data_IF_338549456721
#
_entry.id   IF_338549456721
#
_cell.length_a   1.000
_cell.length_b   1.000
_cell.length_c   1.000
_cell.angle_alpha   90.00
_cell.angle_beta   90.00
_cell.angle_gamma   90.00
#
_symmetry.space_group_name_H-M   'P 1'
#
loop_
_entity.id
_entity.type
_entity.pdbx_description
1 polymer ?
#
# COMPACT_ATOMS: atom_id res chain seq x y z
N UNK A 1 10.72 27.11 7.32
CA UNK A 1 10.35 26.77 5.50
C UNK A 1 11.61 25.58 4.84
N UNK A 2 12.79 24.92 5.70
CA UNK A 2 13.55 24.11 4.99
C UNK A 2 12.54 22.48 4.98
N UNK A 3 11.92 22.55 6.01
CA UNK A 3 11.16 20.85 6.29
C UNK A 3 10.25 20.66 4.84
N UNK A 4 9.28 21.66 4.04
CA UNK A 4 8.66 21.36 2.93
C UNK A 4 9.32 20.68 2.14
N UNK A 5 10.20 21.07 1.48
CA UNK A 5 11.27 20.45 -0.12
C UNK A 5 11.44 18.94 0.13
N UNK A 6 11.52 17.80 1.57
CA UNK A 6 11.75 16.55 1.45
C UNK A 6 10.23 16.10 0.90
N UNK A 7 9.31 16.25 1.78
CA UNK A 7 7.77 15.40 1.19
C UNK A 7 7.95 15.64 -0.36
N UNK A 8 7.79 16.82 -0.60
CA UNK A 8 7.50 17.58 -2.20
C UNK A 8 8.43 16.40 -3.07
N UNK A 9 9.68 16.10 -2.89
CA UNK A 9 10.68 15.57 -4.02
C UNK A 9 10.31 14.23 -3.40
N UNK A 10 9.81 13.60 -2.17
CA UNK A 10 9.42 11.89 -1.68
C UNK A 10 8.02 12.20 -2.76
N UNK A 11 7.18 12.97 -2.57
CA UNK A 11 5.88 13.05 -3.80
C UNK A 11 6.16 12.72 -5.16
N UNK A 12 6.99 13.90 -5.63
CA UNK A 12 7.34 13.68 -7.14
C UNK A 12 8.13 12.44 -7.61
N UNK A 13 9.19 11.79 -6.35
CA UNK A 13 9.69 10.55 -6.45
C UNK A 13 9.14 8.88 -7.13
N UNK A 14 7.49 9.27 -6.23
CA UNK A 14 6.49 8.36 -5.89
C UNK A 14 5.40 8.58 -7.15
N UNK A 15 5.49 9.87 -7.35
CA UNK A 15 5.00 9.98 -8.67
C UNK A 15 5.36 9.38 -10.24
N UNK A 16 6.17 8.86 -9.88
CA UNK A 16 7.33 8.82 -11.41
C UNK A 16 7.63 7.15 -11.18
N UNK A 17 7.85 6.69 -10.19
CA UNK A 17 8.28 5.56 -9.71
C UNK A 17 7.03 4.50 -9.47
N UNK A 18 5.91 5.31 -9.11
CA UNK A 18 4.91 4.10 -9.02
C UNK A 18 4.19 3.68 -10.25
N UNK A 19 4.00 4.46 -11.19
CA UNK A 19 3.43 4.63 -12.44
C UNK A 19 4.23 3.67 -13.39
N UNK A 20 5.45 3.74 -13.19
CA UNK A 20 6.73 3.04 -13.98
C UNK A 20 6.54 1.26 -12.95
N UNK A 21 6.17 1.23 -12.13
CA UNK A 21 6.29 -0.36 -11.38
C UNK A 21 4.81 -0.69 -11.70
N UNK A 22 3.84 0.07 -12.57
CA UNK A 22 2.47 -0.75 -12.81
C UNK A 22 2.42 -1.23 -14.22
N UNK A 23 3.61 -0.43 -14.66
CA UNK A 23 3.90 -0.89 -16.02
C UNK A 23 5.18 -2.02 -16.58
N UNK A 24 6.02 -2.15 -15.15
CA UNK A 24 6.67 -3.49 -15.14
C UNK A 24 6.13 -4.41 -14.35
N UNK A 25 4.82 -4.48 -13.29
CA UNK A 25 4.51 -5.09 -12.51
C UNK A 25 4.15 -6.54 -12.49
N UNK A 26 4.08 -7.34 -12.06
CA UNK A 26 4.04 -9.00 -12.44
C UNK A 26 3.10 -9.46 -11.34
N UNK A 27 1.57 -9.41 -11.88
CA UNK A 27 0.59 -9.48 -12.95
C UNK A 27 0.61 -7.65 -13.19
N UNK A 28 0.18 -7.53 -14.69
CA UNK A 28 0.27 -6.62 -15.17
C UNK A 28 -1.15 -5.69 -14.67
N UNK A 29 -1.09 -4.25 -14.27
CA UNK A 29 -1.56 -3.22 -13.91
C UNK A 29 -1.94 -4.11 -12.00
N UNK A 30 -0.48 -4.02 -11.47
CA UNK A 30 -1.16 -4.30 -10.25
C UNK A 30 0.48 -3.04 -10.18
N UNK A 31 -0.03 -1.90 -9.74
CA UNK A 31 0.91 -1.15 -8.89
C UNK A 31 1.34 -1.43 -7.45
N UNK A 32 1.44 -0.44 -6.51
CA UNK A 32 2.33 -0.08 -4.94
C UNK A 32 0.35 -0.41 -4.66
N UNK A 33 0.49 -1.83 -4.13
CA UNK A 33 -1.29 -1.82 -3.06
C UNK A 33 -1.16 -2.66 -2.41
N UNK A 34 -0.86 -1.58 -0.81
CA UNK A 34 -0.53 -2.56 0.57
C UNK A 34 -1.63 -3.27 0.69
N UNK A 35 -2.87 -3.87 0.34
CA UNK A 35 -4.17 -4.55 0.62
C UNK A 35 -4.16 -5.50 0.01
N UNK A 36 -3.78 -5.57 -1.43
CA UNK A 36 -3.45 -6.83 -2.78
C UNK A 36 -2.19 -7.44 -1.24
N UNK A 37 -1.13 -6.29 -1.27
CA UNK A 37 -0.14 -7.53 -0.90
C UNK A 37 -0.33 -7.99 0.75
N UNK A 38 -1.03 -7.65 1.22
CA UNK A 38 -1.19 -8.15 2.55
C UNK A 38 -1.99 -9.54 2.54
N UNK A 39 -2.97 -9.13 1.93
CA UNK A 39 -3.71 -10.48 1.32
C UNK A 39 -2.66 -11.67 0.79
N UNK A 40 -1.41 -11.12 -0.32
CA UNK A 40 -0.71 -12.24 -0.63
C UNK A 40 0.14 -12.99 0.47
N UNK A 41 0.84 -11.78 1.47
CA UNK A 41 1.11 -12.30 2.08
C UNK A 41 0.43 -13.50 3.09
N UNK A 42 -0.58 -13.19 3.35
CA UNK A 42 -1.50 -14.14 4.37
C UNK A 42 -1.39 -15.53 3.39
N UNK A 43 -1.77 -15.31 1.97
CA UNK A 43 -1.21 -16.44 1.18
C UNK A 43 -0.41 -17.03 1.43
N UNK A 44 0.89 -16.53 1.67
CA UNK A 44 2.31 -17.22 1.60
C UNK A 44 2.22 -18.02 3.14
N UNK A 45 1.59 -17.14 3.94
CA UNK A 45 1.14 -17.54 5.01
C UNK A 45 0.43 -19.25 5.42
N UNK A 46 -0.19 -19.76 4.65
CA UNK A 46 -1.06 -20.42 4.43
C UNK A 46 -2.82 -19.95 5.02
N UNK A 47 -3.03 -18.84 5.55
CA UNK A 47 -4.28 -18.44 5.90
C UNK A 47 -5.51 -18.39 4.89
N UNK A 48 -5.10 -18.67 3.59
CA UNK A 48 -5.78 -18.89 2.74
C UNK A 48 -5.33 -20.07 1.38
N UNK A 49 -5.84 -20.23 0.55
CA UNK A 49 -5.80 -21.67 -0.40
C UNK A 49 -5.43 -21.43 -1.80
N UNK A 50 -5.13 -19.81 -2.30
CA UNK A 50 -5.67 -19.90 -3.36
C UNK A 50 -3.72 -19.51 -4.12
N UNK A 51 -3.47 -20.82 -4.98
CA UNK A 51 -2.35 -20.71 -5.37
C UNK A 51 -1.45 -19.57 -6.25
N UNK A 52 -2.65 -18.62 -7.07
CA UNK A 52 -2.05 -17.40 -7.50
C UNK A 52 -1.40 -16.50 -6.61
N UNK A 53 -1.68 -16.21 -5.44
CA UNK A 53 -1.94 -15.39 -4.73
C UNK A 53 -0.88 -15.40 -3.21
N UNK A 54 -0.02 -16.65 -3.25
CA UNK A 54 0.57 -17.48 -2.53
C UNK A 54 2.30 -17.03 -2.44
N UNK A 55 2.30 -15.59 -2.50
CA UNK A 55 3.84 -15.15 -2.38
C UNK A 55 4.25 -13.75 -1.74
N UNK A 56 5.50 -14.10 -0.81
CA UNK A 56 5.85 -12.67 -0.19
C UNK A 56 6.40 -11.35 -1.41
N UNK A 57 5.47 -10.39 -1.21
CA UNK A 57 6.21 -9.52 -2.14
C UNK A 57 7.27 -8.62 -1.14
N UNK A 58 8.31 -8.44 -2.10
CA UNK A 58 9.63 -7.27 -1.18
C UNK A 58 8.91 -5.99 -1.48
N UNK A 59 8.03 -5.51 -2.01
CA UNK A 59 7.77 -4.14 -1.61
C UNK A 59 7.23 -3.74 -0.43
N UNK A 60 6.26 -4.62 0.35
CA UNK A 60 5.92 -4.08 1.60
C UNK A 60 7.24 -4.01 2.68
N UNK A 61 8.15 -5.25 2.63
CA UNK A 61 9.16 -4.67 3.15
C UNK A 61 10.12 -3.88 2.88
N UNK A 62 10.19 -3.25 1.69
CA UNK A 62 11.35 -2.44 1.41
C UNK A 62 10.26 -0.98 2.10
N UNK A 63 8.94 -0.86 2.01
CA UNK A 63 8.63 0.47 2.45
C UNK A 63 8.60 0.69 4.03
N UNK A 64 8.04 -0.56 4.81
CA UNK A 64 8.74 -0.88 5.96
C UNK A 64 10.14 -0.58 6.72
N UNK A 65 11.32 -1.02 5.39
CA UNK A 65 12.69 -1.18 6.31
C UNK A 65 12.69 0.32 5.54
N UNK A 66 12.41 1.11 4.65
CA UNK A 66 12.39 1.92 4.09
C UNK A 66 11.86 3.74 5.30
N UNK A 67 10.50 3.20 5.50
CA UNK A 67 10.16 4.07 6.49
C UNK A 67 10.91 3.95 7.89
N UNK A 68 11.37 3.11 8.16
CA UNK A 68 12.49 2.41 9.42
C UNK A 68 13.53 3.61 9.17
N UNK A 69 14.30 3.53 8.64
CA UNK A 69 15.37 4.14 8.05
C UNK A 69 15.33 5.59 8.05
N UNK A 70 14.75 5.82 7.45
CA UNK A 70 14.09 7.30 7.32
C UNK A 70 13.58 8.06 8.88
N UNK A 71 12.72 6.96 9.72
CA UNK A 71 12.57 7.34 10.90
C UNK A 71 13.81 7.81 11.93
N UNK A 72 14.92 6.79 11.54
CA UNK A 72 15.87 6.98 12.17
C UNK A 72 17.30 8.51 11.52
N UNK A 73 17.00 8.53 10.57
CA UNK A 73 18.07 9.67 10.25
C UNK A 73 17.31 10.64 10.49
N UNK A 74 16.18 11.12 10.13
CA UNK A 74 15.39 12.10 11.31
C UNK A 74 15.18 12.18 12.51
N UNK A 75 15.60 11.34 13.20
CA UNK A 75 15.45 11.22 14.58
C UNK A 75 14.07 11.24 15.34
N UNK A 76 12.98 10.62 14.44
CA UNK A 76 12.11 11.17 14.84
C UNK A 76 10.98 9.59 15.10
N UNK A 77 11.50 8.94 15.49
CA UNK A 77 11.65 7.33 15.99
C UNK A 77 11.03 7.53 17.47
N UNK A 78 9.86 7.29 17.36
CA UNK A 78 9.36 6.69 18.97
C UNK A 78 8.44 5.70 18.99
N UNK A 79 8.85 5.32 19.64
CA UNK A 79 7.79 3.88 19.88
C UNK A 79 6.58 4.36 20.66
N UNK A 80 5.65 3.92 19.81
CA UNK A 80 4.14 4.25 20.50
C UNK A 80 3.46 3.01 21.17
N UNK A 81 2.88 2.61 21.85
CA UNK A 81 2.45 1.59 22.10
C UNK A 81 0.43 2.03 22.29
N UNK A 82 -0.16 1.31 21.13
CA UNK A 82 -1.89 1.84 21.03
C UNK A 82 -2.70 1.38 22.47
N UNK A 83 -3.48 2.45 22.69
CA UNK A 83 -4.36 2.35 23.55
C UNK A 83 -5.79 1.85 23.38
N UNK A 84 -6.04 0.86 22.37
CA UNK A 84 -7.56 0.14 21.99
C UNK A 84 -6.63 -0.53 20.76
N UNK A 85 -6.07 -2.03 21.05
CA UNK A 85 -6.09 -2.62 20.00
C UNK A 85 -7.26 -3.20 19.40
N UNK A 86 -8.54 -4.10 20.26
CA UNK A 86 -9.42 -4.84 19.55
C UNK A 86 -9.78 -3.57 18.76
N UNK A 87 -10.14 -1.88 18.53
CA UNK A 87 -11.05 -1.05 18.23
C UNK A 87 -10.37 -1.27 16.34
N UNK A 88 -8.47 -1.01 16.66
CA UNK A 88 -7.83 -0.96 15.48
C UNK A 88 -7.85 -2.26 14.76
N UNK A 89 -7.55 -3.72 15.11
CA UNK A 89 -7.87 -4.58 14.77
C UNK A 89 -9.40 -5.11 14.09
N UNK A 90 -10.67 -4.11 14.26
CA UNK A 90 -11.44 -4.10 13.91
C UNK A 90 -11.77 -3.61 12.67
N UNK A 91 -11.09 -1.96 12.47
CA UNK A 91 -11.01 -1.40 12.14
C UNK A 91 -10.18 -1.66 10.78
N UNK A 92 -8.99 -2.37 10.80
CA UNK A 92 -8.07 -3.07 9.95
C UNK A 92 -8.89 -3.89 8.81
N UNK A 93 -10.34 -4.63 9.80
CA UNK A 93 -11.13 -6.24 9.08
C UNK A 93 -12.25 -4.80 8.03
N UNK A 94 -12.66 -4.20 8.08
CA UNK A 94 -13.40 -3.33 7.81
C UNK A 94 -13.04 -2.64 6.72
N UNK A 95 -11.41 -2.26 6.79
CA UNK A 95 -11.03 -1.44 5.40
C UNK A 95 -10.30 -2.67 4.74
N UNK A 96 -9.91 -3.71 5.43
CA UNK A 96 -9.80 -4.83 4.02
C UNK A 96 -10.81 -4.97 3.17
N UNK A 97 -12.24 -5.56 4.23
CA UNK A 97 -13.24 -5.87 3.33
C UNK A 97 -13.26 -4.84 2.24
N UNK A 98 -13.64 -3.66 2.26
CA UNK A 98 -13.75 -2.42 1.64
C UNK A 98 -12.69 -2.38 0.39
N UNK A 99 -11.30 -2.47 1.10
CA UNK A 99 -10.40 -2.39 -0.19
C UNK A 99 -10.40 -3.37 -1.16
N UNK A 100 -10.85 -5.01 -0.83
CA UNK A 100 -11.17 -5.93 -1.55
C UNK A 100 -12.52 -6.30 -2.68
N UNK A 101 -13.60 -5.63 -1.96
CA UNK A 101 -14.53 -5.27 -3.06
C UNK A 101 -14.64 -4.04 -4.03
N UNK A 102 -13.94 -3.03 -3.87
CA UNK A 102 -13.03 -1.75 -4.77
C UNK A 102 -12.53 -2.14 -5.23
N UNK A 103 -11.85 -3.54 -5.32
CA UNK A 103 -10.57 -3.80 -6.39
C UNK A 103 -9.42 -2.95 -6.02
N UNK A 104 -9.12 -2.33 -4.93
CA UNK A 104 -8.07 -1.70 -4.67
C UNK A 104 -7.69 -1.07 -3.43
N UNK A 105 -6.61 -0.79 -2.68
CA UNK A 105 -6.17 0.14 -1.91
C UNK A 105 -6.38 1.65 -2.53
N UNK A 106 -6.16 2.64 -1.92
CA UNK A 106 -6.48 4.35 -2.22
C UNK A 106 -5.48 4.44 -3.06
N UNK A 107 -4.05 3.80 -3.41
CA UNK A 107 -3.03 4.23 -4.26
C UNK A 107 -3.08 3.22 -5.67
N UNK A 108 -3.52 2.20 -5.37
CA UNK A 108 -4.09 1.03 -6.31
C UNK A 108 -5.03 1.77 -7.25
N UNK A 109 -5.93 2.60 -6.61
CA UNK A 109 -7.19 3.17 -7.47
C UNK A 109 -6.60 4.72 -7.90
N UNK A 110 -5.94 5.39 -7.41
CA UNK A 110 -4.85 6.90 -7.99
C UNK A 110 -4.02 6.18 -9.39
N UNK A 111 -3.51 5.04 -9.20
CA UNK A 111 -2.54 4.42 -10.46
C UNK A 111 -3.61 3.79 -11.65
N UNK A 112 -5.27 3.17 -10.99
CA UNK A 112 -6.20 3.04 -12.29
C UNK A 112 -6.53 4.22 -12.85
N UNK A 113 -6.97 4.93 -12.07
CA UNK A 113 -7.40 6.21 -12.66
C UNK A 113 -6.34 6.65 -13.62
N UNK A 114 -5.25 7.30 -13.00
CA UNK A 114 -4.65 7.78 -13.85
C UNK A 114 -4.32 7.14 -15.34
N UNK A 115 -3.97 5.78 -15.27
CA UNK A 115 -4.03 4.70 -16.41
C UNK A 115 -5.97 4.62 -17.35
N UNK A 116 -6.46 5.60 -17.08
CA UNK A 116 -7.55 6.03 -17.83
C UNK A 116 -9.13 5.39 -17.41
N UNK A 117 -8.62 3.90 -16.53
CA UNK A 117 -10.06 3.30 -15.80
C UNK A 117 -10.95 4.07 -15.22
N UNK A 118 -12.06 4.41 -15.77
CA UNK A 118 -12.95 5.40 -14.84
C UNK A 118 -13.90 4.29 -13.80
N UNK A 119 -13.61 3.23 -13.98
CA UNK A 119 -14.37 2.64 -12.91
C UNK A 119 -13.74 2.69 -11.36
N UNK A 120 -12.51 3.16 -11.41
CA UNK A 120 -11.27 3.39 -10.37
C UNK A 120 -12.16 4.69 -8.97
N UNK A 121 -13.36 5.38 -10.50
CA UNK A 121 -14.12 6.57 -9.90
C UNK A 121 -14.91 5.89 -8.51
N UNK A 122 -15.93 5.02 -9.13
CA UNK A 122 -16.64 4.76 -7.94
C UNK A 122 -16.18 4.09 -6.74
N UNK A 123 -14.68 3.21 -6.83
CA UNK A 123 -14.29 2.73 -5.59
C UNK A 123 -13.57 4.32 -4.72
N UNK A 124 -13.54 5.57 -5.58
CA UNK A 124 -13.43 6.69 -4.32
C UNK A 124 -14.22 7.00 -3.31
N UNK A 125 -15.55 6.90 -4.19
CA UNK A 125 -16.60 6.92 -3.78
C UNK A 125 -17.38 5.98 -2.88
N UNK A 126 -17.17 5.11 -2.99
CA UNK A 126 -17.61 3.89 -2.01
C UNK A 126 -18.63 3.19 -2.90
#
# INVERSE_FOLDING_TARGET
MKLAIYPILAGIALGVIAPILVYLGNPGNMGMCAACFTRDIAGALNLHQVGIVQYIRPEIIGLILGALLASFLFREFRPRTGSAPIVRFGLGVFAMIGALVFLGCPWRMWLRLSAGDWTAIAGVFG
#
